data_IF_441356095845
#
_entry.id   IF_441356095845
#
_cell.length_a   1.000
_cell.length_b   1.000
_cell.length_c   1.000
_cell.angle_alpha   90.00
_cell.angle_beta   90.00
_cell.angle_gamma   90.00
#
_symmetry.space_group_name_H-M   'P 1'
#
loop_
_entity.id
_entity.type
_entity.pdbx_description
1 polymer ?
#
# COMPACT_ATOMS: atom_id res chain seq x y z
N UNK A 1 7.33 15.42 3.61
CA UNK A 1 6.18 15.97 2.34
C UNK A 1 5.97 14.56 1.65
N UNK A 2 4.89 13.72 1.26
CA UNK A 2 4.48 12.88 1.02
C UNK A 2 4.72 12.75 -0.39
N UNK A 3 5.45 11.61 -0.91
CA UNK A 3 5.49 11.38 -2.58
C UNK A 3 4.64 10.06 -2.96
N UNK A 4 4.34 10.21 -4.00
CA UNK A 4 3.61 8.94 -4.30
C UNK A 4 4.11 9.23 -5.83
N UNK A 5 4.41 7.19 -6.26
CA UNK A 5 5.03 7.13 -7.60
C UNK A 5 4.08 6.16 -8.04
N UNK A 6 3.52 5.86 -9.65
CA UNK A 6 2.68 4.71 -10.04
C UNK A 6 3.14 4.90 -11.16
N UNK A 7 3.41 3.19 -11.63
CA UNK A 7 3.48 2.67 -12.70
C UNK A 7 2.14 1.97 -13.52
N UNK A 8 1.05 2.08 -14.36
CA UNK A 8 -0.08 1.45 -14.54
C UNK A 8 0.29 0.74 -16.17
N UNK A 9 0.17 -0.55 -16.21
CA UNK A 9 0.52 -0.82 -17.45
C UNK A 9 -0.72 -2.42 -17.27
N UNK A 10 -0.51 -3.39 -18.97
CA UNK A 10 -1.79 -3.95 -18.60
C UNK A 10 -1.90 -5.23 -18.13
N UNK A 11 -0.57 -5.28 -17.17
CA UNK A 11 -0.20 -6.83 -16.69
C UNK A 11 0.52 -6.64 -15.08
N UNK A 12 1.16 -5.05 -14.91
CA UNK A 12 1.56 -4.22 -13.94
C UNK A 12 1.25 -2.92 -13.50
N UNK A 13 0.99 -3.43 -12.28
CA UNK A 13 0.69 -1.88 -11.72
C UNK A 13 1.33 -2.29 -10.16
N UNK A 14 1.73 -0.60 -10.03
CA UNK A 14 2.84 -0.46 -8.55
C UNK A 14 2.57 0.82 -8.14
N UNK A 15 2.52 1.13 -6.85
CA UNK A 15 1.90 2.45 -6.14
C UNK A 15 2.98 2.29 -4.72
N UNK A 16 4.05 3.00 -5.07
CA UNK A 16 5.29 3.52 -4.22
C UNK A 16 5.08 5.09 -3.46
N UNK A 17 5.04 4.71 -2.25
CA UNK A 17 3.99 5.90 -0.78
C UNK A 17 5.18 5.44 -0.10
N UNK A 18 5.97 7.37 -0.23
CA UNK A 18 6.83 7.49 0.58
C UNK A 18 6.98 9.02 1.37
N UNK A 19 7.58 8.66 2.99
CA UNK A 19 7.50 10.39 3.25
C UNK A 19 6.19 10.35 3.93
N UNK A 20 5.42 9.84 4.95
CA UNK A 20 4.00 9.29 5.05
C UNK A 20 4.30 8.90 6.94
N UNK A 21 5.28 9.08 7.47
CA UNK A 21 5.89 9.06 8.89
C UNK A 21 5.93 10.20 9.72
N UNK A 22 5.50 11.07 8.97
CA UNK A 22 5.06 12.79 9.52
C UNK A 22 4.74 12.87 10.50
N UNK A 23 5.01 13.04 11.82
CA UNK A 23 4.61 13.39 13.40
C UNK A 23 3.99 14.72 13.77
N UNK A 24 4.21 15.92 12.84
CA UNK A 24 3.73 17.21 13.05
C UNK A 24 2.80 17.91 12.09
N UNK A 25 2.35 18.72 12.03
CA UNK A 25 1.26 19.36 11.28
C UNK A 25 0.51 19.05 9.92
N UNK A 26 0.49 17.88 9.48
CA UNK A 26 -0.14 17.09 8.51
C UNK A 26 -0.81 16.21 8.87
N UNK A 27 -0.57 15.62 10.02
CA UNK A 27 -1.19 14.21 10.46
C UNK A 27 -2.19 13.61 10.37
N UNK A 28 -3.13 14.43 9.79
CA UNK A 28 -4.40 14.03 9.16
C UNK A 28 -4.27 13.55 7.48
N UNK A 29 -3.49 13.84 7.01
CA UNK A 29 -3.07 13.63 5.54
C UNK A 29 -2.53 12.06 5.51
N UNK A 30 -1.18 12.41 6.21
CA UNK A 30 -0.18 10.95 7.03
C UNK A 30 -1.00 9.78 7.03
N UNK A 31 -2.00 9.73 8.03
CA UNK A 31 -3.58 9.22 8.17
C UNK A 31 -3.91 8.64 7.39
N UNK A 32 -4.34 9.52 5.94
CA UNK A 32 -5.92 9.42 5.14
C UNK A 32 -4.41 8.29 4.10
N UNK A 33 -3.45 9.00 3.87
CA UNK A 33 -2.41 7.66 3.00
C UNK A 33 -2.44 7.01 3.36
N UNK A 34 -2.02 6.42 4.44
CA UNK A 34 -1.50 5.13 5.49
C UNK A 34 -2.85 4.52 4.96
N UNK A 35 -3.82 5.19 5.33
CA UNK A 35 -5.35 4.02 5.46
C UNK A 35 -5.94 3.73 4.20
N UNK A 36 -5.65 4.42 3.07
CA UNK A 36 -5.47 4.00 1.17
C UNK A 36 -4.92 2.50 1.40
N UNK A 37 -3.68 2.89 1.96
CA UNK A 37 -2.46 1.94 1.16
C UNK A 37 -2.65 0.89 2.32
N UNK A 38 -3.26 0.99 3.19
CA UNK A 38 -3.11 -0.24 4.12
C UNK A 38 -4.82 -0.76 4.10
N UNK A 39 -5.47 -0.48 3.32
CA UNK A 39 -7.08 -0.73 2.59
C UNK A 39 -6.60 -1.40 1.42
N UNK A 40 -5.97 -1.11 0.71
CA UNK A 40 -5.68 -1.67 -0.60
C UNK A 40 -4.92 -3.18 -0.38
N UNK A 41 -4.02 -3.11 0.58
CA UNK A 41 -3.16 -4.85 0.91
C UNK A 41 -4.22 -5.45 1.64
N UNK A 42 -4.97 -4.49 2.61
CA UNK A 42 -5.89 -5.83 2.76
C UNK A 42 -6.99 -6.45 2.25
N UNK A 43 -7.45 -5.68 1.18
CA UNK A 43 -7.98 -6.33 -0.10
C UNK A 43 -7.93 -7.13 -0.84
N UNK A 44 -6.23 -6.99 -1.24
CA UNK A 44 -5.57 -7.77 -1.66
C UNK A 44 -5.39 -9.30 -1.51
N UNK A 45 -5.51 -9.39 -0.23
CA UNK A 45 -4.87 -10.26 0.61
C UNK A 45 -6.35 -11.02 1.09
N UNK A 46 -7.25 -10.27 1.26
CA UNK A 46 -8.42 -10.90 1.59
C UNK A 46 -8.98 -11.63 -0.11
N UNK A 47 -8.09 -11.28 -1.51
CA UNK A 47 -8.83 -11.89 -2.12
C UNK A 47 -7.83 -12.96 -2.56
N UNK A 48 -6.42 -13.50 -2.15
CA UNK A 48 -5.59 -14.19 -2.14
C UNK A 48 -6.60 -15.31 -1.21
N UNK A 49 -6.84 -14.90 -0.02
CA UNK A 49 -7.66 -16.15 1.10
C UNK A 49 -8.69 -16.67 0.27
N UNK A 50 -9.63 -16.07 -0.66
CA UNK A 50 -10.87 -16.43 -1.24
C UNK A 50 -10.14 -17.10 -2.76
N UNK A 51 -9.20 -17.22 -3.16
CA UNK A 51 -8.38 -17.62 -4.23
C UNK A 51 -7.28 -18.05 -4.42
N UNK A 52 -7.08 -18.74 -3.22
CA UNK A 52 -5.28 -19.29 -3.08
C UNK A 52 -4.81 -20.28 -4.23
N UNK A 53 -5.42 -20.61 -5.44
CA UNK A 53 -5.54 -21.23 -6.52
C UNK A 53 -4.46 -20.17 -7.41
N UNK A 54 -5.51 -18.83 -7.92
CA UNK A 54 -5.48 -18.09 -8.62
C UNK A 54 -4.14 -16.60 -7.95
N UNK A 55 -4.16 -16.69 -6.80
CA UNK A 55 -3.94 -15.11 -6.25
C UNK A 55 -2.74 -15.55 -5.04
N UNK A 56 -1.73 -15.28 -4.99
CA UNK A 56 -0.58 -15.31 -3.93
C UNK A 56 -0.36 -13.38 -3.59
N UNK A 57 0.02 -13.57 -2.20
CA UNK A 57 0.51 -12.30 -1.97
C UNK A 57 1.90 -12.19 -1.20
N UNK A 58 2.74 -11.88 -1.35
CA UNK A 58 4.06 -11.77 -0.62
C UNK A 58 4.44 -10.38 -0.09
N UNK A 59 4.32 -10.28 1.35
CA UNK A 59 4.92 -8.92 1.93
C UNK A 59 6.05 -9.20 2.79
N UNK A 60 6.92 -8.31 2.77
CA UNK A 60 7.76 -8.10 2.93
C UNK A 60 8.06 -6.81 4.19
N UNK A 61 8.43 -6.78 5.45
CA UNK A 61 8.44 -5.87 6.02
C UNK A 61 9.67 -5.30 6.60
N UNK A 62 10.56 -4.31 6.01
CA UNK A 62 11.85 -3.12 6.66
C UNK A 62 12.06 -3.67 8.49
N UNK A 63 12.27 -4.21 8.80
CA UNK A 63 13.02 -3.68 10.04
C UNK A 63 13.92 -2.50 10.52
N UNK A 64 13.34 -1.10 10.86
CA UNK A 64 14.25 -0.42 11.20
C UNK A 64 15.22 -1.01 12.39
#
# INVERSE_FOLDING_TARGET
MIRIQAQLGPGRTSIEVTGHEEHAAGGRVCAAVSAITQTALLGLEQIARQHPDLVSIDITQETA
#
